data_IF_701027557798
#
_entry.id   IF_701027557798
#
_cell.length_a   1.000
_cell.length_b   1.000
_cell.length_c   1.000
_cell.angle_alpha   90.00
_cell.angle_beta   90.00
_cell.angle_gamma   90.00
#
_symmetry.space_group_name_H-M   'P 1'
#
loop_
_entity.id
_entity.type
_entity.pdbx_description
1 polymer ?
#
# COMPACT_ATOMS: atom_id res chain seq x y z
N UNK A 1 -13.24 -9.98 11.47
CA UNK A 1 -11.95 -10.30 11.98
C UNK A 1 -12.16 -9.05 13.23
N UNK A 2 -11.24 -9.67 14.24
CA UNK A 2 -10.70 -9.07 15.77
C UNK A 2 -9.84 -8.06 15.39
N UNK A 3 -9.80 -7.27 16.59
CA UNK A 3 -8.83 -6.19 16.38
C UNK A 3 -8.01 -6.13 17.86
N UNK A 4 -6.72 -7.12 17.57
CA UNK A 4 -5.39 -7.50 18.67
C UNK A 4 -5.32 -6.12 19.86
N UNK A 5 -5.59 -5.91 20.88
CA UNK A 5 -5.25 -5.32 21.49
C UNK A 5 -3.82 -5.39 22.95
N UNK A 6 -2.91 -4.66 22.85
CA UNK A 6 -2.04 -5.06 24.11
C UNK A 6 -2.40 -4.21 25.54
N UNK A 7 -1.67 -5.04 26.39
CA UNK A 7 -1.77 -4.01 27.72
C UNK A 7 -1.01 -3.82 28.24
N UNK A 8 0.27 -3.92 28.31
CA UNK A 8 1.53 -3.59 28.67
C UNK A 8 2.41 -2.77 28.14
N UNK A 9 2.35 -2.50 26.82
CA UNK A 9 2.59 -1.66 25.62
C UNK A 9 4.12 -1.42 26.07
N UNK A 10 5.15 -2.80 26.15
CA UNK A 10 6.57 -3.66 26.29
C UNK A 10 6.47 -3.74 24.80
N UNK A 11 7.76 -4.01 24.56
CA UNK A 11 8.22 -4.92 23.35
C UNK A 11 7.96 -6.17 23.00
N UNK A 12 7.41 -6.90 24.16
CA UNK A 12 6.79 -8.41 23.78
C UNK A 12 5.57 -7.72 23.64
N UNK A 13 4.55 -7.40 24.37
CA UNK A 13 3.57 -6.89 24.21
C UNK A 13 3.10 -6.65 22.82
N UNK A 14 3.69 -5.88 21.97
CA UNK A 14 3.80 -5.60 20.36
C UNK A 14 3.94 -6.77 19.52
N UNK A 15 4.96 -7.27 20.11
CA UNK A 15 4.99 -8.77 19.67
C UNK A 15 4.04 -9.43 19.45
N UNK A 16 3.53 -9.57 20.49
CA UNK A 16 2.29 -10.31 20.34
C UNK A 16 0.51 -10.32 19.95
N UNK A 17 0.91 -8.98 19.87
CA UNK A 17 -0.53 -8.15 19.12
C UNK A 17 -0.10 -8.44 17.51
N UNK A 18 1.51 -8.50 16.65
CA UNK A 18 1.42 -8.52 15.60
C UNK A 18 1.58 -9.94 15.43
N UNK A 19 1.71 -10.75 16.05
CA UNK A 19 1.33 -12.26 16.16
C UNK A 19 -0.19 -12.73 15.76
N UNK A 20 -1.20 -11.77 16.63
CA UNK A 20 -2.39 -12.58 16.34
C UNK A 20 -2.70 -11.49 14.74
N UNK A 21 -2.88 -10.29 14.76
CA UNK A 21 -2.61 -9.35 13.57
C UNK A 21 -2.32 -10.57 12.22
N UNK A 22 -1.33 -11.38 12.39
CA UNK A 22 -1.38 -12.09 11.03
C UNK A 22 -2.17 -13.15 11.02
N UNK A 23 -2.42 -13.78 11.99
CA UNK A 23 -3.55 -15.11 12.12
C UNK A 23 -5.11 -14.09 11.74
N UNK A 24 -5.46 -12.92 12.18
CA UNK A 24 -6.27 -11.93 11.41
C UNK A 24 -6.82 -11.28 10.21
N UNK A 25 -5.38 -11.57 9.99
CA UNK A 25 -5.21 -11.00 8.13
C UNK A 25 -5.02 -12.37 6.93
N UNK A 26 -4.33 -13.97 8.21
CA UNK A 26 -4.88 -14.45 7.35
C UNK A 26 -6.73 -15.32 6.92
N UNK A 27 -7.38 -14.72 8.38
CA UNK A 27 -8.97 -15.18 8.06
C UNK A 27 -9.49 -13.73 7.17
N UNK A 28 -8.85 -12.83 6.90
CA UNK A 28 -9.77 -11.54 6.03
C UNK A 28 -9.41 -12.16 4.68
N UNK A 29 -7.96 -12.90 4.76
CA UNK A 29 -7.77 -13.52 2.90
C UNK A 29 -9.02 -14.31 2.64
N UNK A 30 -9.15 -15.56 4.02
CA UNK A 30 -10.22 -16.54 3.76
C UNK A 30 -11.30 -16.02 3.33
N UNK A 31 -11.60 -14.52 4.15
CA UNK A 31 -13.12 -14.58 3.60
C UNK A 31 -13.14 -14.20 2.24
N UNK A 32 -12.23 -12.71 2.10
CA UNK A 32 -12.32 -12.49 0.54
C UNK A 32 -11.92 -13.41 -0.68
N UNK A 33 -11.26 -14.63 -0.18
CA UNK A 33 -11.66 -15.74 -1.15
C UNK A 33 -12.43 -16.39 -1.33
N UNK A 34 -13.66 -16.69 -0.10
CA UNK A 34 -15.06 -17.02 -0.35
C UNK A 34 -15.76 -15.81 -1.27
N UNK A 35 -15.20 -15.07 -0.47
CA UNK A 35 -16.30 -13.89 -1.81
C UNK A 35 -16.38 -13.87 -2.89
N UNK A 36 -15.01 -14.10 -3.64
CA UNK A 36 -14.97 -14.10 -5.28
C UNK A 36 -15.12 -14.78 -5.54
N UNK A 37 -15.38 -16.52 -4.66
CA UNK A 37 -15.63 -17.93 -5.62
C UNK A 37 -17.41 -17.66 -5.17
N UNK A 38 -18.26 -17.34 -4.65
CA UNK A 38 -19.13 -16.83 -4.59
C UNK A 38 -19.77 -15.79 -5.42
N UNK A 39 -18.86 -14.41 -5.93
CA UNK A 39 -19.61 -13.36 -7.37
C UNK A 39 -18.45 -13.86 -7.70
N UNK A 40 -18.16 -14.70 -9.06
CA UNK A 40 -17.32 -14.23 -10.06
C UNK A 40 -17.66 -13.06 -11.49
N UNK A 41 -16.50 -12.66 -11.30
CA UNK A 41 -16.81 -11.22 -12.26
C UNK A 41 -14.97 -11.28 -13.26
N UNK A 42 -15.82 -10.27 -13.76
CA UNK A 42 -14.34 -9.69 -14.73
C UNK A 42 -13.17 -9.92 -13.65
N UNK A 43 -11.79 -10.15 -14.35
CA UNK A 43 -10.68 -10.03 -13.49
C UNK A 43 -10.24 -8.49 -13.72
N UNK A 44 -10.53 -8.01 -15.09
CA UNK A 44 -9.65 -6.76 -15.60
C UNK A 44 -11.31 -5.46 -15.69
N UNK A 45 -10.93 -4.28 -15.69
CA UNK A 45 -11.63 -3.47 -15.96
C UNK A 45 -11.73 -3.80 -17.94
N UNK A 46 -12.95 -3.04 -18.30
CA UNK A 46 -13.27 -3.05 -19.55
C UNK A 46 -13.28 -1.17 -20.43
N UNK A 47 -12.30 -0.22 -19.55
CA UNK A 47 -11.92 0.94 -19.67
C UNK A 47 -10.62 1.02 -20.64
N UNK A 48 -10.63 0.95 -21.80
CA UNK A 48 -9.43 1.03 -23.00
C UNK A 48 -8.84 1.81 -22.62
N UNK A 49 -9.01 2.68 -21.78
CA UNK A 49 -8.12 3.75 -21.70
C UNK A 49 -6.73 3.12 -20.79
N UNK A 50 -7.44 2.54 -19.84
CA UNK A 50 -5.69 2.47 -19.02
C UNK A 50 -6.02 0.80 -18.73
N UNK A 51 -6.78 -0.21 -19.29
CA UNK A 51 -6.79 -1.44 -19.34
C UNK A 51 -5.85 -2.05 -20.77
N UNK A 52 -4.95 -2.68 -20.51
CA UNK A 52 -3.73 -3.36 -21.64
C UNK A 52 -4.48 -3.77 -22.71
N UNK A 53 -5.02 -4.07 -23.70
CA UNK A 53 -5.44 -4.94 -24.86
C UNK A 53 -5.58 -6.14 -24.52
N UNK A 54 -6.65 -7.34 -24.91
CA UNK A 54 -5.84 -8.84 -24.22
C UNK A 54 -4.41 -9.69 -25.78
N UNK A 55 -3.94 -10.34 -24.88
CA UNK A 55 -2.62 -10.76 -25.80
C UNK A 55 -3.15 -11.08 -27.77
N UNK A 56 -4.61 -11.62 -27.45
CA UNK A 56 -5.19 -11.93 -28.82
C UNK A 56 -5.35 -10.76 -29.99
N UNK A 57 -5.52 -9.93 -29.03
CA UNK A 57 -5.76 -8.69 -29.91
C UNK A 57 -4.80 -7.94 -30.14
N UNK A 58 -3.92 -7.92 -29.41
CA UNK A 58 -2.60 -7.65 -30.22
C UNK A 58 -1.83 -8.28 -31.38
N UNK A 59 -2.34 -9.34 -31.68
CA UNK A 59 -1.54 -10.52 -32.64
C UNK A 59 -2.15 -10.29 -33.75
N UNK A 60 -3.69 -10.00 -33.53
CA UNK A 60 -4.65 -10.15 -34.51
C UNK A 60 -5.17 -8.92 -34.94
N UNK A 61 -4.96 -7.30 -34.50
CA UNK A 61 -5.64 -6.13 -34.76
C UNK A 61 -4.43 -5.17 -34.45
N UNK A 62 -3.93 -4.14 -35.50
CA UNK A 62 -3.48 -3.71 -35.67
C UNK A 62 -3.57 -2.47 -34.51
N UNK A 63 -4.74 -1.79 -33.89
CA UNK A 63 -5.36 -0.43 -32.81
C UNK A 63 -4.93 -1.69 -32.09
N UNK A 64 -5.58 -2.41 -31.72
CA UNK A 64 -4.44 -3.45 -30.10
C UNK A 64 -3.27 -3.23 -29.74
N UNK A 65 -2.85 -3.18 -30.99
CA UNK A 65 -1.07 -3.25 -30.96
C UNK A 65 -0.67 -2.06 -30.88
N UNK A 66 -1.36 -0.71 -30.66
CA UNK A 66 -0.60 0.64 -31.31
C UNK A 66 -0.90 0.88 -29.86
N UNK A 67 -2.43 0.50 -29.15
CA UNK A 67 -2.94 0.64 -28.04
C UNK A 67 -2.09 0.04 -26.70
N UNK A 68 -1.79 -1.11 -26.59
CA UNK A 68 -0.65 -1.42 -26.20
C UNK A 68 0.83 -0.85 -26.01
N UNK A 69 1.55 -0.55 -27.02
CA UNK A 69 2.57 0.52 -27.26
C UNK A 69 2.17 1.61 -26.91
N UNK A 70 1.38 2.36 -26.96
CA UNK A 70 0.88 3.56 -26.72
C UNK A 70 0.68 3.67 -24.73
N UNK A 71 0.29 2.60 -23.94
CA UNK A 71 0.22 2.32 -23.07
C UNK A 71 1.14 2.37 -22.28
N UNK A 72 2.25 1.67 -23.18
CA UNK A 72 3.19 0.81 -21.99
C UNK A 72 4.47 2.33 -22.26
N UNK A 73 4.43 2.82 -23.21
CA UNK A 73 5.76 3.93 -23.43
C UNK A 73 4.92 5.52 -23.09
N UNK A 74 4.02 5.83 -23.05
CA UNK A 74 3.51 7.00 -23.11
C UNK A 74 2.32 7.31 -21.86
N UNK A 75 1.71 6.21 -21.28
CA UNK A 75 1.20 6.08 -20.49
C UNK A 75 -0.55 6.55 -20.70
N UNK A 76 -1.07 6.92 -19.61
CA UNK A 76 -3.02 7.52 -20.03
C UNK A 76 -2.81 8.62 -19.08
N UNK A 77 -3.71 9.67 -19.54
CA UNK A 77 -3.66 10.75 -19.84
C UNK A 77 -4.57 11.16 -17.70
N UNK A 78 -4.06 11.49 -16.87
CA UNK A 78 -5.04 12.12 -16.02
C UNK A 78 -5.61 13.22 -15.87
N UNK A 79 -7.42 13.18 -15.85
CA UNK A 79 -7.97 14.48 -15.68
C UNK A 79 -7.24 15.53 -14.58
N UNK A 80 -7.24 16.98 -14.84
CA UNK A 80 -6.48 18.45 -13.99
C UNK A 80 -7.54 18.06 -13.06
N UNK A 81 -6.47 18.33 -11.82
CA UNK A 81 -7.28 18.25 -10.46
C UNK A 81 -6.26 17.33 -9.41
N UNK A 82 -6.79 17.45 -8.48
CA UNK A 82 -6.48 16.87 -7.56
C UNK A 82 -6.82 16.15 -6.13
N UNK A 83 -6.47 14.91 -5.45
CA UNK A 83 -7.22 14.11 -4.96
C UNK A 83 -5.64 13.51 -3.79
N UNK A 84 -6.29 13.03 -2.43
CA UNK A 84 -6.14 12.27 -1.10
C UNK A 84 -6.79 11.21 -1.38
N UNK A 85 -6.29 10.68 -1.23
CA UNK A 85 -6.59 8.64 -0.93
C UNK A 85 -5.31 7.70 -0.12
N UNK A 86 -6.12 7.42 1.05
CA UNK A 86 -5.45 6.51 1.85
C UNK A 86 -5.91 5.26 2.21
N UNK A 87 -5.12 4.30 2.68
CA UNK A 87 -5.35 3.22 2.80
C UNK A 87 -4.62 2.34 3.65
N UNK A 88 -5.89 1.95 4.71
CA UNK A 88 -5.09 0.71 5.62
C UNK A 88 -3.99 -0.45 5.38
N UNK A 89 -2.34 0.00 5.90
CA UNK A 89 -1.35 -0.79 5.67
C UNK A 89 -0.80 -0.99 6.97
N UNK A 90 -0.52 -2.36 6.63
CA UNK A 90 -0.03 -3.09 7.91
C UNK A 90 0.75 -2.37 9.25
N UNK A 91 1.49 -1.22 8.25
CA UNK A 91 2.19 -0.45 9.57
C UNK A 91 1.29 0.33 9.89
N UNK A 92 0.41 0.74 9.38
CA UNK A 92 -0.80 1.74 9.76
C UNK A 92 -1.33 2.91 8.35
N UNK A 93 -1.55 3.89 8.76
CA UNK A 93 -2.08 4.97 7.24
C UNK A 93 -0.89 4.64 6.23
N UNK A 94 -1.37 4.88 4.96
CA UNK A 94 -0.53 4.65 3.29
C UNK A 94 -1.22 5.45 2.89
N UNK A 95 -0.84 6.62 2.73
CA UNK A 95 -1.77 8.43 1.84
C UNK A 95 -0.91 8.85 0.73
N UNK A 96 -1.43 8.86 -0.26
CA UNK A 96 -1.11 9.47 -1.26
C UNK A 96 -1.82 11.09 -1.63
N UNK A 97 -1.19 12.06 -1.71
CA UNK A 97 -2.15 12.97 -2.16
C UNK A 97 -1.13 13.28 -4.06
N UNK A 98 -1.98 13.65 -5.10
CA UNK A 98 -1.92 13.97 -5.81
C UNK A 98 -2.17 14.78 -6.54
N UNK A 99 -1.82 16.03 -7.55
CA UNK A 99 -1.98 16.78 -7.90
C UNK A 99 -1.80 16.16 -9.93
N UNK A 100 -2.68 16.91 -10.40
CA UNK A 100 -2.88 16.03 -12.11
C UNK A 100 -2.84 17.27 -12.97
N UNK A 101 -1.79 17.85 -13.60
CA UNK A 101 -2.22 18.68 -14.89
C UNK A 101 -2.79 18.23 -16.05
N UNK A 102 -3.42 17.04 -15.73
CA UNK A 102 -3.64 17.00 -17.41
C UNK A 102 -3.00 15.80 -18.52
N UNK A 103 -1.14 15.73 -17.85
CA UNK A 103 -0.34 15.19 -18.21
C UNK A 103 -0.58 13.34 -18.19
N UNK A 104 0.67 12.54 -18.45
CA UNK A 104 0.72 11.42 -17.95
C UNK A 104 1.25 11.19 -16.91
N UNK A 105 2.18 12.37 -16.19
CA UNK A 105 3.06 11.93 -15.08
C UNK A 105 1.53 13.43 -14.32
N UNK A 106 2.11 13.01 -12.43
CA UNK A 106 1.65 13.52 -11.93
C UNK A 106 2.58 15.03 -11.94
N UNK A 107 1.90 16.12 -11.75
CA UNK A 107 2.22 17.46 -11.70
C UNK A 107 3.21 17.31 -10.09
N UNK A 108 2.61 17.14 -9.27
CA UNK A 108 3.40 16.56 -8.00
C UNK A 108 2.45 15.64 -7.24
N UNK A 109 3.33 14.76 -6.30
CA UNK A 109 3.10 13.13 -5.57
C UNK A 109 3.82 13.43 -4.30
N UNK A 110 2.78 13.54 -2.93
CA UNK A 110 3.23 13.52 -2.12
C UNK A 110 3.09 11.73 -1.36
N UNK A 111 3.77 11.25 -1.18
CA UNK A 111 3.46 9.96 -0.37
C UNK A 111 3.82 10.46 0.95
N UNK A 112 2.43 9.20 1.87
CA UNK A 112 2.82 9.49 3.79
C UNK A 112 2.79 8.80 3.69
N UNK A 113 4.08 7.77 4.14
CA UNK A 113 4.33 6.71 5.02
C UNK A 113 4.13 6.74 6.49
N UNK A 114 3.92 5.93 6.74
CA UNK A 114 3.26 5.86 8.41
C UNK A 114 4.24 5.82 9.17
N UNK A 115 5.61 4.57 8.48
CA UNK A 115 6.70 5.16 9.34
C UNK A 115 7.45 6.01 9.89
N UNK A 116 7.33 7.00 9.14
CA UNK A 116 8.20 8.37 9.49
C UNK A 116 7.62 8.89 10.25
N UNK A 117 5.98 9.27 10.21
CA UNK A 117 5.01 9.47 11.60
C UNK A 117 5.86 8.77 13.03
N UNK A 118 5.90 7.30 12.82
CA UNK A 118 6.24 6.34 13.93
C UNK A 118 7.65 6.74 14.82
N UNK A 119 8.75 6.77 13.77
CA UNK A 119 10.17 7.21 14.20
C UNK A 119 9.85 8.93 14.86
N UNK A 120 8.82 9.60 15.46
CA UNK A 120 9.53 10.21 15.98
C UNK A 120 8.93 9.99 17.41
N UNK A 121 8.18 8.77 17.61
CA UNK A 121 8.11 8.37 18.61
C UNK A 121 9.63 7.32 19.60
N UNK A 122 10.51 7.20 18.81
CA UNK A 122 11.66 6.13 19.42
C UNK A 122 12.32 6.85 20.20
N UNK A 123 12.37 7.99 20.56
CA UNK A 123 13.11 8.78 21.52
C UNK A 123 12.26 8.18 23.00
N UNK A 124 11.17 8.69 23.07
CA UNK A 124 10.38 8.37 24.09
C UNK A 124 10.09 6.89 24.52
N UNK A 125 10.21 6.34 23.35
CA UNK A 125 10.33 4.76 23.58
C UNK A 125 11.47 3.84 24.73
N UNK A 126 12.64 4.82 24.02
CA UNK A 126 14.30 4.53 24.23
C UNK A 126 14.38 4.96 25.63
N UNK A 127 13.60 5.68 26.18
CA UNK A 127 14.28 6.64 27.55
C UNK A 127 14.43 5.38 28.46
N UNK A 128 15.17 5.14 29.52
CA UNK A 128 15.55 4.23 30.07
C UNK A 128 15.92 2.54 29.89
N UNK A 129 16.24 3.11 28.35
CA UNK A 129 17.01 1.31 28.39
C UNK A 129 18.12 1.41 27.86
N UNK A 130 18.39 0.26 27.89
CA UNK A 130 20.03 -0.03 27.01
C UNK A 130 19.89 -0.05 25.76
N UNK A 131 21.02 0.57 25.03
CA UNK A 131 21.33 1.15 23.67
C UNK A 131 21.10 -0.77 22.77
N UNK A 132 21.55 -1.52 23.07
CA UNK A 132 21.12 -2.79 22.97
C UNK A 132 19.63 -2.90 22.57
N UNK A 133 18.54 -2.22 23.68
CA UNK A 133 16.92 -2.26 23.52
C UNK A 133 16.38 -1.38 22.13
N UNK A 134 17.38 -0.77 21.65
CA UNK A 134 16.98 0.34 20.70
C UNK A 134 16.51 -0.70 19.33
N UNK A 135 17.44 -1.87 18.69
CA UNK A 135 17.04 -2.30 17.49
C UNK A 135 16.16 -3.10 17.70
N UNK A 136 15.15 -3.69 19.13
CA UNK A 136 14.27 -4.11 19.52
C UNK A 136 12.76 -3.52 19.71
N UNK A 137 13.24 -2.24 19.59
CA UNK A 137 12.22 -0.89 19.60
C UNK A 137 12.00 -0.50 18.22
N UNK A 138 12.78 -0.46 17.27
CA UNK A 138 12.92 0.07 16.44
C UNK A 138 12.02 -1.30 15.57
N UNK A 139 12.54 -2.28 15.32
CA UNK A 139 11.80 -3.59 14.90
C UNK A 139 10.47 -3.76 15.32
N UNK A 140 10.07 -3.32 17.05
CA UNK A 140 8.55 -3.34 16.84
C UNK A 140 7.48 -2.19 16.85
N UNK A 141 8.41 -1.01 16.37
CA UNK A 141 7.58 0.24 15.43
C UNK A 141 7.32 -0.13 13.91
N UNK A 142 8.09 -1.63 13.67
CA UNK A 142 8.31 -1.83 12.46
C UNK A 142 8.70 -1.00 11.22
N UNK A 143 9.85 -0.19 11.23
CA UNK A 143 10.70 0.66 10.58
C UNK A 143 11.62 0.18 9.31
N UNK A 144 10.87 1.12 8.00
CA UNK A 144 11.95 0.69 6.98
C UNK A 144 12.27 1.82 6.84
N UNK A 145 13.71 1.52 6.47
CA UNK A 145 14.84 3.26 6.55
C UNK A 145 14.21 4.07 4.90
N UNK A 146 13.93 2.91 4.15
CA UNK A 146 13.96 3.40 2.75
C UNK A 146 12.78 4.65 2.71
N UNK A 147 11.08 4.36 3.42
CA UNK A 147 10.16 5.44 3.48
C UNK A 147 10.54 6.82 4.94
N UNK A 148 11.78 6.85 5.15
CA UNK A 148 12.02 7.56 6.04
C UNK A 148 13.06 8.46 5.39
N UNK A 149 13.98 8.22 4.98
CA UNK A 149 14.91 8.89 4.12
C UNK A 149 14.98 9.07 2.61
N UNK A 150 13.65 8.87 2.03
CA UNK A 150 12.81 9.39 0.79
C UNK A 150 14.12 10.10 -0.33
#
# INVERSE_FOLDING_TARGET
FDIPVGKTGDVYDRYLVRMEEMKQSNRIIKQCVDWLKANPGPVITDNHKVAPPSREAMKTNMEGLIHHFKLFTEGFHVPVGEAYAAVEHPKGEFGFYLISDGANKPYRLKIRPPGFAHLAGLNEMAKGHMIADAVSIIGTMDIVFGEIDR
#
